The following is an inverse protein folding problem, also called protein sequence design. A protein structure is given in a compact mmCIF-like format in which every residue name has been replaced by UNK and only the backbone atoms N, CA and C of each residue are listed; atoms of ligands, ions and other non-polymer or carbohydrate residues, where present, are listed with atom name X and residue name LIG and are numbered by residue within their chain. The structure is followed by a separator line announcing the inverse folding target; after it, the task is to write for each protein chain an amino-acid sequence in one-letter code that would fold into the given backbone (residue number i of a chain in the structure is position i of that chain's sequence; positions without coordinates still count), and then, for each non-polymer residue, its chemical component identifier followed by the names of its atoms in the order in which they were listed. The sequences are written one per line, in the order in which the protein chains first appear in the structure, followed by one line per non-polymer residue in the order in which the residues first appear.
data_IF_992095920495
#
_entry.id   IF_992095920495
#
_cell.length_a   1.000
_cell.length_b   1.000
_cell.length_c   1.000
_cell.angle_alpha   90.00
_cell.angle_beta   90.00
_cell.angle_gamma   90.00
#
_symmetry.space_group_name_H-M   'P 1'
#
loop_
_entity.id
_entity.type
_entity.pdbx_description
1 polymer ?
#
# COMPACT_ATOMS: atom_id res chain seq x y z
N UNK A 1 16.51 -11.14 -15.16
CA UNK A 1 16.50 -10.38 -16.70
C UNK A 1 17.10 -11.12 -17.76
N UNK A 2 18.40 -11.68 -17.48
CA UNK A 2 19.24 -12.19 -18.43
C UNK A 2 18.98 -13.65 -18.96
N UNK A 3 17.97 -14.59 -17.81
CA UNK A 3 17.54 -15.94 -18.48
C UNK A 3 15.96 -15.90 -18.40
N UNK A 4 15.27 -14.51 -18.75
CA UNK A 4 13.61 -14.97 -18.46
C UNK A 4 13.73 -14.80 -20.40
N UNK A 5 12.61 -15.89 -20.82
CA UNK A 5 12.94 -15.71 -22.09
C UNK A 5 11.60 -15.03 -23.03
N UNK A 6 10.32 -14.92 -21.81
CA UNK A 6 9.59 -13.64 -21.64
C UNK A 6 9.54 -12.60 -22.14
N UNK A 7 9.77 -11.31 -23.32
CA UNK A 7 10.16 -10.18 -23.58
C UNK A 7 9.57 -9.38 -22.58
N UNK A 8 8.30 -9.52 -22.15
CA UNK A 8 7.41 -8.39 -21.30
C UNK A 8 7.96 -8.70 -19.97
N UNK A 9 7.97 -9.75 -19.39
CA UNK A 9 8.71 -10.17 -17.77
C UNK A 9 9.96 -9.98 -17.59
N UNK A 10 10.91 -9.92 -19.08
CA UNK A 10 12.61 -9.60 -19.05
C UNK A 10 12.12 -7.76 -18.54
N UNK A 11 11.71 -7.00 -19.24
CA UNK A 11 11.40 -5.15 -19.07
C UNK A 11 11.41 -5.22 -17.55
N UNK A 12 10.46 -5.99 -17.58
CA UNK A 12 9.51 -5.70 -15.80
C UNK A 12 10.90 -6.12 -14.95
N UNK A 13 11.56 -6.92 -14.76
CA UNK A 13 12.71 -7.30 -13.76
C UNK A 13 13.92 -6.12 -14.15
N UNK A 14 13.74 -5.93 -15.38
CA UNK A 14 15.10 -4.91 -15.78
C UNK A 14 14.54 -3.42 -15.34
N UNK A 15 13.23 -3.21 -15.31
CA UNK A 15 12.89 -1.91 -14.84
C UNK A 15 12.74 -2.49 -12.44
N UNK A 16 12.36 -3.45 -12.30
CA UNK A 16 12.77 -3.90 -10.66
C UNK A 16 14.22 -3.30 -10.42
N UNK A 17 14.98 -3.85 -10.75
CA UNK A 17 16.27 -3.97 -10.87
C UNK A 17 17.11 -2.61 -11.12
N UNK A 18 16.48 -1.25 -11.69
CA UNK A 18 16.38 0.18 -11.86
C UNK A 18 16.06 0.69 -10.87
N UNK A 19 14.89 0.56 -10.82
CA UNK A 19 14.05 0.87 -9.26
C UNK A 19 15.18 0.71 -8.03
N UNK A 20 15.67 -0.74 -7.83
CA UNK A 20 15.82 -0.92 -6.45
C UNK A 20 17.43 -0.09 -6.45
N UNK A 21 18.36 -0.01 -7.41
CA UNK A 21 19.80 0.64 -7.80
C UNK A 21 19.48 1.80 -7.17
N UNK A 22 18.49 2.59 -7.97
CA UNK A 22 18.12 3.95 -7.57
C UNK A 22 18.11 4.49 -6.19
N UNK A 23 16.98 3.71 -5.63
CA UNK A 23 16.31 3.62 -4.03
C UNK A 23 17.43 3.60 -2.75
N UNK A 24 18.93 2.55 -3.64
CA UNK A 24 19.87 2.01 -2.56
C UNK A 24 20.63 3.44 -2.29
N UNK A 25 20.29 4.64 -3.28
CA UNK A 25 21.61 6.20 -3.21
C UNK A 25 20.52 7.09 -3.18
N UNK A 26 19.34 7.04 -3.56
CA UNK A 26 18.29 8.62 -4.02
C UNK A 26 17.46 8.12 -3.46
N UNK A 27 16.35 9.29 -2.81
CA UNK A 27 14.93 9.46 -2.64
C UNK A 27 14.37 9.11 -3.55
N UNK A 28 12.98 8.50 -3.59
CA UNK A 28 12.39 8.14 -4.84
C UNK A 28 11.37 9.04 -5.25
N UNK A 29 11.50 9.65 -6.66
CA UNK A 29 10.86 10.58 -7.68
C UNK A 29 9.41 10.09 -7.72
N UNK A 30 9.01 8.96 -8.07
CA UNK A 30 8.20 8.55 -8.88
C UNK A 30 7.41 7.40 -8.11
N UNK A 31 6.04 7.25 -8.81
CA UNK A 31 5.37 6.11 -7.41
C UNK A 31 5.95 4.70 -7.63
N UNK A 32 6.47 4.50 -8.94
CA UNK A 32 7.28 2.97 -8.46
C UNK A 32 8.09 2.57 -7.38
N UNK A 33 9.11 3.93 -7.45
CA UNK A 33 10.45 3.75 -6.63
C UNK A 33 9.83 3.93 -5.46
N UNK A 34 8.60 5.16 -5.67
CA UNK A 34 7.92 5.08 -3.52
C UNK A 34 7.54 3.50 -2.94
N UNK A 35 6.46 3.01 -3.83
CA UNK A 35 6.18 1.66 -3.75
C UNK A 35 7.23 0.73 -3.38
N UNK A 36 8.41 0.25 -4.25
CA UNK A 36 9.21 -0.32 -3.66
C UNK A 36 9.82 0.21 -2.69
N UNK A 37 10.39 1.44 -2.56
CA UNK A 37 11.10 1.81 -0.93
C UNK A 37 10.37 1.83 0.29
N UNK A 38 8.88 2.03 0.08
CA UNK A 38 7.67 1.52 0.97
C UNK A 38 7.80 0.08 1.22
N UNK A 39 8.25 -0.75 0.36
CA UNK A 39 8.26 -2.13 0.44
C UNK A 39 9.14 -2.97 1.23
N UNK A 40 10.17 -2.13 1.00
CA UNK A 40 11.63 -2.16 1.45
C UNK A 40 11.66 -1.88 2.74
N UNK A 41 11.73 -0.83 3.74
CA UNK A 41 11.28 -0.93 4.90
C UNK A 41 10.46 -1.47 5.89
N UNK A 42 9.25 -1.87 5.14
CA UNK A 42 8.06 -2.61 6.28
C UNK A 42 9.15 -4.28 5.86
N UNK A 43 9.59 -4.73 5.25
CA UNK A 43 10.74 -6.01 5.24
C UNK A 43 11.62 -5.64 5.79
N UNK A 44 12.57 -4.87 6.03
CA UNK A 44 13.92 -4.67 6.88
C UNK A 44 13.44 -4.35 8.16
N UNK A 45 12.63 -3.51 8.88
CA UNK A 45 12.12 -3.20 9.83
C UNK A 45 11.21 -4.73 10.73
N UNK A 46 10.89 -5.53 9.77
CA UNK A 46 10.73 -6.99 9.95
C UNK A 46 11.71 -8.18 10.13
N UNK A 47 12.87 -7.98 9.55
CA UNK A 47 14.33 -8.43 9.78
C UNK A 47 15.04 -7.95 10.83
N UNK A 48 14.89 -6.59 11.47
CA UNK A 48 15.48 -5.91 12.63
C UNK A 48 14.39 -6.88 14.25
N UNK A 49 13.29 -6.83 13.85
CA UNK A 49 12.75 -7.16 14.75
C UNK A 49 10.98 -8.29 14.53
N UNK A 50 11.07 -9.09 14.83
CA UNK A 50 9.61 -9.92 14.47
C UNK A 50 8.37 -8.99 15.57
N UNK A 51 8.58 -8.20 15.12
CA UNK A 51 7.71 -6.28 16.13
C UNK A 51 5.96 -6.64 15.05
N UNK A 52 5.35 -6.72 15.64
CA UNK A 52 3.61 -6.84 15.22
C UNK A 52 3.36 -4.77 15.25
N UNK A 53 2.33 -4.88 14.46
CA UNK A 53 1.90 -3.24 14.20
C UNK A 53 2.64 -2.34 14.20
N UNK A 54 3.61 -2.95 13.18
CA UNK A 54 4.51 -1.74 12.02
C UNK A 54 3.46 -1.35 11.23
N UNK A 55 2.77 -0.20 11.46
CA UNK A 55 1.33 0.51 11.00
C UNK A 55 2.29 1.17 9.79
N UNK A 56 1.23 1.34 8.50
CA UNK A 56 1.74 1.79 7.52
C UNK A 56 1.17 3.90 7.33
N UNK A 57 0.03 3.63 8.41
CA UNK A 57 -0.38 5.41 9.05
C UNK A 57 -0.76 6.05 7.43
N UNK A 58 -0.95 7.21 7.35
CA UNK A 58 -1.66 8.22 6.21
C UNK A 58 -0.99 7.40 4.62
N UNK A 59 -0.92 6.73 4.58
CA UNK A 59 -0.38 6.27 3.05
C UNK A 59 -0.64 6.90 1.96
N UNK A 60 -1.96 7.15 1.59
CA UNK A 60 -2.99 7.86 0.72
C UNK A 60 -2.02 9.43 0.97
N UNK A 61 -1.89 10.02 1.88
CA UNK A 61 -0.89 11.43 1.83
C UNK A 61 0.13 11.43 1.50
N UNK A 62 1.08 10.73 2.77
CA UNK A 62 2.52 10.96 1.67
C UNK A 62 2.91 10.05 0.54
N UNK A 63 2.40 8.99 -0.08
CA UNK A 63 2.04 9.08 -1.42
C UNK A 63 1.86 9.61 -2.58
N UNK A 64 0.72 10.32 -2.08
CA UNK A 64 0.17 11.12 -3.47
C UNK A 64 0.99 11.90 -3.82
N UNK A 65 2.20 12.62 -3.45
CA UNK A 65 2.81 13.40 -4.46
C UNK A 65 3.33 12.88 -5.53
N UNK A 66 4.19 11.33 -5.15
CA UNK A 66 4.62 10.01 -6.19
C UNK A 66 3.42 9.44 -6.93
N UNK A 67 2.30 9.93 -6.74
CA UNK A 67 1.42 8.50 -7.53
C UNK A 67 1.16 10.58 -8.47
N UNK A 68 1.36 11.65 -8.47
CA UNK A 68 0.63 12.80 -8.84
C UNK A 68 2.63 12.88 -10.20
N UNK A 69 3.64 12.45 -8.99
CA UNK A 69 4.78 12.89 -10.37
C UNK A 69 4.32 11.98 -11.70
N UNK A 70 4.12 10.34 -10.97
CA UNK A 70 4.18 9.63 -12.32
C UNK A 70 3.29 9.93 -13.34
N UNK A 71 2.14 10.64 -12.89
CA UNK A 71 0.99 10.80 -14.01
C UNK A 71 1.67 12.28 -14.76
N UNK A 72 2.36 13.11 -14.09
CA UNK A 72 2.61 13.92 -14.64
C UNK A 72 4.20 13.23 -15.32
N UNK A 73 4.44 12.54 -15.72
CA UNK A 73 5.76 11.87 -16.39
C UNK A 73 5.06 10.86 -17.68
N UNK A 74 3.65 11.16 -17.57
CA UNK A 74 2.89 10.55 -18.44
C UNK A 74 2.55 8.74 -18.25
N UNK A 75 3.15 8.16 -17.10
CA UNK A 75 2.92 6.90 -16.46
C UNK A 75 1.12 6.10 -16.54
N UNK A 76 1.63 5.00 -16.88
CA UNK A 76 -0.49 4.88 -17.57
C UNK A 76 -1.00 4.75 -15.92
N UNK A 77 -1.95 5.10 -15.96
CA UNK A 77 -2.99 4.80 -14.85
C UNK A 77 -3.28 3.79 -14.33
N UNK A 78 -3.62 2.55 -15.43
CA UNK A 78 -3.92 1.38 -15.49
C UNK A 78 -2.37 0.26 -14.95
N UNK A 79 -1.17 1.12 -14.77
CA UNK A 79 -0.08 0.28 -14.77
C UNK A 79 0.24 0.55 -12.74
N UNK A 80 -0.43 1.88 -12.67
CA UNK A 80 0.00 2.46 -11.47
C UNK A 80 -1.00 1.95 -10.34
N UNK A 81 -2.04 1.41 -10.73
CA UNK A 81 -3.74 0.79 -10.38
C UNK A 81 -2.76 -0.39 -9.49
N UNK A 82 -2.46 -1.62 -10.79
CA UNK A 82 -2.08 -2.85 -10.81
C UNK A 82 -0.75 -2.70 -9.92
N UNK A 83 0.33 -1.86 -9.61
CA UNK A 83 0.94 -1.83 -8.71
C UNK A 83 0.79 -1.62 -7.23
N UNK A 84 -0.14 -0.56 -6.81
CA UNK A 84 -0.59 -0.45 -5.89
C UNK A 84 -1.28 -1.56 -5.35
N UNK A 85 -1.96 -2.82 -6.11
CA UNK A 85 -2.69 -3.68 -5.94
C UNK A 85 -1.42 -4.69 -5.61
N UNK A 86 -0.71 -4.99 -6.36
CA UNK A 86 0.51 -5.83 -6.18
C UNK A 86 1.06 -5.25 -4.83
N UNK A 87 1.21 -4.33 -4.20
CA UNK A 87 1.52 -3.75 -2.69
C UNK A 87 1.01 -4.28 -1.88
N UNK A 88 -0.94 -4.46 -2.06
CA UNK A 88 -2.15 -4.85 -1.49
C UNK A 88 -1.30 -6.30 -1.39
N UNK A 89 -0.75 -7.35 -2.20
CA UNK A 89 -0.79 -8.82 -2.10
C UNK A 89 0.52 -8.99 -1.03
N UNK A 90 1.50 -8.19 -1.69
CA UNK A 90 2.93 -7.92 -0.91
C UNK A 90 2.74 -7.79 0.75
N UNK A 91 1.69 -6.88 1.43
CA UNK A 91 1.53 -7.09 2.58
C UNK A 91 1.12 -7.95 3.27
N UNK A 92 0.64 -8.83 2.80
CA UNK A 92 0.34 -10.55 3.28
C UNK A 92 1.23 -11.43 3.22
N UNK A 93 2.23 -10.89 2.76
CA UNK A 93 3.57 -12.21 2.32
C UNK A 93 4.04 -11.83 4.15
N UNK A 94 4.12 -11.32 4.63
CA UNK A 94 4.90 -11.70 6.11
C UNK A 94 4.24 -11.82 6.82
N UNK A 95 4.78 -12.99 7.57
CA UNK A 95 4.03 -14.09 8.58
C UNK A 95 5.21 -13.88 10.28
N UNK A 96 4.15 -13.03 10.86
CA UNK A 96 4.91 -13.37 12.42
C UNK A 96 5.02 -14.75 13.22
N UNK A 97 6.06 -14.97 13.54
CA UNK A 97 6.10 -16.70 14.44
C UNK A 97 5.91 -16.37 15.70
N UNK A 98 5.23 -16.90 16.18
CA UNK A 98 4.45 -16.55 17.43
C UNK A 98 4.89 -17.88 18.38
N UNK A 99 4.45 -18.03 19.41
CA UNK A 99 4.69 -19.21 20.50
C UNK A 99 3.28 -19.80 20.16
N UNK A 100 2.85 -21.23 20.34
CA UNK A 100 1.65 -21.81 20.88
C UNK A 100 0.61 -20.78 21.76
N UNK A 101 0.84 -20.50 22.59
CA UNK A 101 0.48 -20.01 23.96
C UNK A 101 0.10 -18.55 23.00
N UNK A 102 0.72 -17.71 22.48
CA UNK A 102 0.53 -16.60 22.02
C UNK A 102 -0.39 -16.27 20.86
N UNK A 103 -0.23 -17.42 20.05
CA UNK A 103 -0.98 -17.82 18.85
C UNK A 103 -2.42 -17.34 19.04
N UNK A 104 -2.92 -18.11 20.11
CA UNK A 104 -4.44 -18.65 20.36
C UNK A 104 -4.91 -16.92 20.64
N UNK A 105 -4.19 -15.54 20.96
CA UNK A 105 -4.62 -14.50 21.32
C UNK A 105 -4.40 -13.61 19.87
N UNK A 106 -3.78 -14.05 19.18
CA UNK A 106 -3.17 -13.43 17.12
C UNK A 106 -3.85 -14.76 16.63
N UNK A 107 -4.76 -15.01 16.86
CA UNK A 107 -5.05 -15.68 15.86
C UNK A 107 -4.87 -15.47 13.95
N UNK A 108 -4.80 -16.18 12.68
CA UNK A 108 -4.79 -15.64 11.78
C UNK A 108 -3.74 -14.82 10.91
N UNK A 109 -3.00 -14.88 11.65
CA UNK A 109 -1.80 -14.17 11.55
C UNK A 109 -1.35 -13.13 11.19
N UNK A 110 -2.13 -12.35 11.87
CA UNK A 110 -2.29 -10.68 12.08
C UNK A 110 -0.95 -9.89 12.38
N UNK A 111 -0.81 -8.93 11.06
CA UNK A 111 0.99 -8.37 11.35
C UNK A 111 0.31 -7.25 11.79
N UNK A 112 -0.82 -6.75 11.74
CA UNK A 112 -1.15 -5.29 12.22
C UNK A 112 -0.70 -4.14 11.38
N UNK A 113 -0.89 -4.05 10.15
CA UNK A 113 -0.60 -3.05 8.92
C UNK A 113 -1.40 -2.19 8.74
N UNK A 114 -1.42 -1.46 9.77
CA UNK A 114 -2.74 -0.54 9.68
C UNK A 114 -2.66 0.47 8.47
N UNK A 115 -3.24 0.69 7.80
CA UNK A 115 -3.29 1.80 6.54
C UNK A 115 -4.73 2.91 6.64
N UNK A 116 -4.26 3.76 6.69
CA UNK A 116 -5.04 5.25 7.32
C UNK A 116 -5.67 6.17 6.19
N UNK A 117 -6.51 6.41 5.63
CA UNK A 117 -7.30 7.19 4.31
C UNK A 117 -8.32 8.06 5.24
N UNK A 118 -7.89 8.93 3.97
CA UNK A 118 -9.05 10.40 4.05
C UNK A 118 -8.47 11.07 5.31
N UNK A 119 -10.00 11.33 5.95
CA UNK A 119 -9.88 12.75 7.34
C UNK A 119 -9.37 14.01 6.95
N UNK A 120 -8.82 14.86 7.69
CA UNK A 120 -8.36 16.19 7.57
C UNK A 120 -6.90 16.69 7.49
N UNK A 121 -6.87 17.79 6.50
CA UNK A 121 -5.52 18.08 6.71
C UNK A 121 -4.93 19.19 7.76
N UNK A 122 -3.60 18.88 7.87
CA UNK A 122 -2.98 20.28 8.73
C UNK A 122 -4.21 21.64 9.06
N UNK A 123 -4.61 21.93 7.72
CA UNK A 123 -5.18 23.37 7.86
C UNK A 123 -6.73 23.08 7.80
N UNK A 124 -6.92 21.33 8.51
CA UNK A 124 -9.10 21.17 8.70
C UNK A 124 -9.52 21.09 7.22
N UNK A 125 -8.84 20.79 6.16
CA UNK A 125 -10.18 20.86 4.81
C UNK A 125 -9.67 19.33 4.53
N UNK A 126 -10.67 18.92 3.77
CA UNK A 126 -10.77 17.32 3.50
C UNK A 126 -9.50 16.88 3.14
N UNK A 127 -9.11 15.49 3.67
CA UNK A 127 -8.28 15.08 2.64
C UNK A 127 -8.00 13.86 2.12
N UNK A 128 -9.45 13.97 1.81
CA UNK A 128 -9.53 12.97 0.73
C UNK A 128 -9.23 13.18 -0.58
N UNK A 129 -8.61 12.07 -1.27
CA UNK A 129 -7.57 12.40 -2.25
C UNK A 129 -7.98 11.18 -3.03
N UNK A 130 -7.30 11.36 -4.66
CA UNK A 130 -7.68 9.76 -5.33
C UNK A 130 -6.68 8.88 -5.12
N UNK A 131 -5.86 9.05 -4.38
CA UNK A 131 -5.08 7.72 -3.68
C UNK A 131 -6.00 6.84 -2.31
N UNK A 132 -7.04 7.98 -1.81
CA UNK A 132 -7.64 7.37 -0.59
C UNK A 132 -9.09 6.67 -1.64
N UNK A 133 -9.31 6.62 -2.53
CA UNK A 133 -10.16 5.85 -3.45
C UNK A 133 -9.87 4.72 -4.16
N UNK A 134 -8.49 4.98 -4.77
CA UNK A 134 -7.32 4.09 -5.17
C UNK A 134 -7.26 3.03 -4.41
N UNK A 135 -7.08 2.71 -2.71
CA UNK A 135 -6.46 2.01 -2.02
C UNK A 135 -7.96 0.78 -1.59
N UNK A 136 -8.72 2.00 -1.64
CA UNK A 136 -10.62 0.61 -1.44
C UNK A 136 -10.27 -0.21 -2.68
N UNK A 137 -10.37 0.92 -3.99
CA UNK A 137 -10.35 -0.19 -5.07
C UNK A 137 -9.22 -1.35 -4.66
N UNK A 138 -7.96 -1.43 -4.47
CA UNK A 138 -7.02 -2.53 -4.49
C UNK A 138 -7.75 -3.29 -3.60
N UNK A 139 -7.97 -3.02 -2.39
CA UNK A 139 -8.81 -3.98 -1.17
C UNK A 139 -9.42 -4.84 -2.22
N UNK A 140 -10.97 -3.94 -2.73
CA UNK A 140 -12.03 -4.87 -2.95
C UNK A 140 -11.74 -5.13 -4.27
N UNK A 141 -10.58 -5.63 -5.05
CA UNK A 141 -9.86 -5.96 -5.93
C UNK A 141 -9.02 -7.42 -5.04
N UNK A 142 -8.17 -7.10 -4.13
CA UNK A 142 -7.27 -7.88 -4.07
C UNK A 142 -7.91 -9.30 -2.79
N UNK A 143 -8.50 -8.50 -1.95
CA UNK A 143 -9.88 -9.08 -0.50
C UNK A 143 -8.91 -9.96 0.15
N UNK A 144 -7.43 -9.89 0.29
CA UNK A 144 -6.75 -10.07 1.68
C UNK A 144 -6.82 -9.88 2.63
N UNK A 145 -6.77 -9.99 3.67
CA UNK A 145 -6.76 -9.73 4.94
C UNK A 145 -6.30 -8.17 5.25
N UNK A 146 -4.59 -7.85 5.12
CA UNK A 146 -3.67 -7.10 4.90
C UNK A 146 -3.75 -6.38 3.89
N UNK A 147 -3.40 -5.15 4.07
CA UNK A 147 -3.21 -4.42 4.96
C UNK A 147 -4.12 -3.90 5.57
N UNK A 148 -5.06 -3.50 7.12
CA UNK A 148 -5.70 -3.59 7.83
C UNK A 148 -6.19 -1.90 7.21
N UNK A 149 -7.22 -1.79 6.28
CA UNK A 149 -7.74 -0.23 6.36
C UNK A 149 -8.68 0.59 7.31
N UNK A 150 -8.24 1.50 7.38
CA UNK A 150 -9.35 2.42 8.42
C UNK A 150 -9.19 3.81 7.62
N UNK A 151 -10.40 4.13 7.98
CA UNK A 151 -11.54 5.84 6.69
C UNK A 151 -11.43 6.79 8.41
N UNK A 152 -10.74 7.59 8.16
CA UNK A 152 -10.88 8.89 9.04
C UNK A 152 -12.08 9.93 8.99
N UNK A 153 -13.14 9.26 9.47
CA UNK A 153 -14.75 10.28 9.18
C UNK A 153 -14.47 11.39 9.68
N UNK A 154 -14.86 12.37 9.28
CA UNK A 154 -15.27 14.08 10.06
C UNK A 154 -16.55 14.40 9.49
N UNK A 155 -17.32 15.32 9.73
CA UNK A 155 -18.04 16.40 8.97
C UNK A 155 -17.98 16.75 7.51
N UNK A 156 -16.48 17.23 7.31
CA UNK A 156 -16.21 17.70 6.29
C UNK A 156 -15.99 16.26 4.39
N UNK A 157 -16.32 15.55 5.50
CA UNK A 157 -15.59 13.76 4.37
C UNK A 157 -16.79 13.84 3.41
N UNK A 158 -15.82 13.47 2.13
CA UNK A 158 -16.91 13.47 0.67
C UNK A 158 -17.85 12.21 0.63
N UNK A 159 -19.02 12.52 0.18
CA UNK A 159 -19.93 11.78 0.38
C UNK A 159 -19.70 10.36 -0.57
N UNK A 160 -19.47 10.68 -1.64
CA UNK A 160 -18.88 9.58 -2.55
C UNK A 160 -18.00 9.02 -2.16
N UNK A 161 -16.83 9.25 -1.05
CA UNK A 161 -15.72 8.69 -0.58
C UNK A 161 -16.24 7.65 0.68
N UNK A 162 -17.34 8.34 1.58
CA UNK A 162 -18.24 7.47 2.72
C UNK A 162 -18.84 6.64 2.24
N UNK A 163 -19.27 6.48 0.75
CA UNK A 163 -20.39 5.65 0.35
C UNK A 163 -19.82 4.53 -0.62
N UNK A 164 -18.36 4.88 -0.98
CA UNK A 164 -16.88 4.09 -1.60
C UNK A 164 -16.36 2.93 -0.01
N UNK A 165 -16.66 3.82 1.32
CA UNK A 165 -15.98 3.23 2.10
C UNK A 165 -17.11 2.09 2.78
N UNK A 166 -18.72 2.27 2.33
CA UNK A 166 -19.55 1.21 2.86
C UNK A 166 -20.35 0.67 1.86
N UNK A 167 -19.46 0.50 0.56
CA UNK A 167 -19.29 -0.54 -0.37
C UNK A 167 -18.06 -1.52 -0.07
N UNK A 168 -17.15 -1.12 0.21
CA UNK A 168 -16.13 -2.04 1.09
C UNK A 168 -16.38 -2.86 1.73
N UNK A 169 -17.12 -1.87 3.08
CA UNK A 169 -17.55 -2.97 4.17
C UNK A 169 -18.29 -4.07 3.69
N UNK A 170 -19.19 -3.75 2.41
CA UNK A 170 -20.49 -4.80 1.97
C UNK A 170 -19.98 -5.90 1.55
N UNK A 171 -18.64 -6.02 1.06
CA UNK A 171 -17.49 -7.25 0.95
C UNK A 171 -17.81 -8.36 1.96
N UNK A 172 -18.03 -8.39 3.52
CA UNK A 172 -17.95 -9.05 4.24
C UNK A 172 -16.90 -9.38 4.86
N UNK A 173 -15.48 -8.65 4.60
CA UNK A 173 -14.46 -8.89 4.84
C UNK A 173 -13.34 -8.20 5.99
N UNK A 174 -14.69 -7.38 6.86
CA UNK A 174 -14.10 -6.82 7.68
C UNK A 174 -15.08 -5.29 7.89
#
# INVERSE_FOLDING_TARGET
AGHCQDPQRQQELLTIAAISRHNAQHRPTDFPQACQLFWYMNIILQYESNASSISLGRFDQYMLPFYQASLNQGQDPAYLKELLESLWVKCNDIVLLRSSSSARYFAGFPTGYTALLGGLTDTGRSAVNVLSFLCLDAYQNVQLPQPNLGVRVNELIDRPFLRKTAETIRLGTG
#
